data_IF_841431221427
#
_entry.id   IF_841431221427
#
_cell.length_a   1.000
_cell.length_b   1.000
_cell.length_c   1.000
_cell.angle_alpha   90.00
_cell.angle_beta   90.00
_cell.angle_gamma   90.00
#
_symmetry.space_group_name_H-M   'P 1'
#
loop_
_entity.id
_entity.type
_entity.pdbx_description
1 polymer ?
#
# COMPACT_ATOMS: atom_id res chain seq x y z
N UNK A 1 13.19 -3.04 24.97
CA UNK A 1 13.57 -4.36 23.97
C UNK A 1 14.09 -3.20 22.59
N UNK A 2 15.21 -3.34 22.54
CA UNK A 2 15.62 -2.85 21.00
C UNK A 2 15.19 -3.63 19.85
N UNK A 3 14.36 -3.14 18.82
CA UNK A 3 13.63 -3.57 17.77
C UNK A 3 14.79 -3.76 16.86
N UNK A 4 15.06 -5.27 16.83
CA UNK A 4 16.37 -5.56 15.81
C UNK A 4 15.98 -5.39 13.95
N UNK A 5 16.28 -4.96 13.96
CA UNK A 5 15.73 -4.86 12.14
C UNK A 5 17.13 -5.83 11.43
N UNK A 6 17.09 -7.34 11.93
CA UNK A 6 18.34 -7.84 10.87
C UNK A 6 17.91 -8.57 10.26
N UNK A 7 16.59 -8.74 9.94
CA UNK A 7 15.59 -9.20 8.70
C UNK A 7 16.12 -8.29 7.52
N UNK A 8 16.26 -6.90 7.23
CA UNK A 8 16.62 -6.05 6.63
C UNK A 8 17.63 -6.12 5.43
N UNK A 9 18.19 -6.72 4.47
CA UNK A 9 19.23 -6.81 3.86
C UNK A 9 20.00 -6.07 3.65
N UNK A 10 21.31 -6.34 3.45
CA UNK A 10 22.18 -5.73 3.38
C UNK A 10 22.21 -4.88 2.29
N UNK A 11 22.96 -3.69 1.11
CA UNK A 11 22.86 -2.58 -0.04
C UNK A 11 22.65 -3.79 -0.94
N UNK A 12 23.25 -4.02 -1.14
CA UNK A 12 23.96 -5.04 -2.27
C UNK A 12 22.46 -6.17 -2.55
N UNK A 13 22.13 -6.52 -1.87
CA UNK A 13 20.46 -7.20 -1.80
C UNK A 13 19.50 -7.09 -1.66
N UNK A 14 19.37 -5.66 -1.13
CA UNK A 14 18.72 -4.41 -1.50
C UNK A 14 18.65 -3.88 -2.99
N UNK A 15 19.45 -3.86 -3.61
CA UNK A 15 19.45 -3.32 -4.89
C UNK A 15 18.76 -4.76 -5.85
N UNK A 16 18.71 -5.71 -5.49
CA UNK A 16 18.72 -7.50 -5.98
C UNK A 16 16.99 -6.78 -6.21
N UNK A 17 16.31 -6.60 -4.76
CA UNK A 17 15.00 -6.66 -4.93
C UNK A 17 14.59 -5.54 -5.59
N UNK A 18 14.98 -4.33 -4.93
CA UNK A 18 14.52 -3.28 -5.94
C UNK A 18 14.55 -3.21 -7.24
N UNK A 19 15.38 -4.13 -8.14
CA UNK A 19 15.81 -4.53 -9.14
C UNK A 19 14.44 -5.31 -9.67
N UNK A 20 14.13 -6.41 -9.21
CA UNK A 20 13.10 -7.22 -9.23
C UNK A 20 11.77 -7.01 -9.25
N UNK A 21 11.74 -5.51 -8.15
CA UNK A 21 10.22 -4.91 -7.94
C UNK A 21 10.15 -4.31 -9.13
N UNK A 22 11.20 -3.56 -9.56
CA UNK A 22 11.09 -2.25 -11.00
C UNK A 22 10.64 -2.92 -11.82
N UNK A 23 11.05 -4.15 -12.49
CA UNK A 23 11.08 -5.48 -13.54
C UNK A 23 9.50 -5.56 -13.48
N UNK A 24 8.90 -6.38 -12.01
CA UNK A 24 7.50 -6.49 -12.31
C UNK A 24 6.62 -5.08 -12.23
N UNK A 25 6.89 -4.23 -11.64
CA UNK A 25 6.07 -2.90 -11.47
C UNK A 25 5.84 -2.61 -13.57
N UNK A 26 7.36 -2.67 -14.41
CA UNK A 26 7.31 -2.30 -16.16
C UNK A 26 6.49 -3.36 -16.17
N UNK A 27 6.30 -4.71 -16.15
CA UNK A 27 5.68 -5.71 -16.79
C UNK A 27 4.01 -5.67 -16.57
N UNK A 28 3.77 -5.21 -15.57
CA UNK A 28 2.56 -4.91 -14.92
C UNK A 28 1.92 -3.74 -15.97
N UNK A 29 2.67 -3.23 -16.08
CA UNK A 29 2.68 -1.58 -16.70
C UNK A 29 2.28 -1.87 -18.21
N UNK A 30 2.95 -2.40 -18.86
CA UNK A 30 2.72 -3.26 -20.25
C UNK A 30 2.02 -4.00 -20.60
N UNK A 31 1.16 -5.06 -20.00
CA UNK A 31 0.44 -5.30 -19.86
C UNK A 31 -1.19 -4.80 -19.71
N UNK A 32 -0.96 -3.80 -18.99
CA UNK A 32 -2.03 -2.96 -18.24
C UNK A 32 -2.16 -1.97 -19.40
N UNK A 33 -1.29 -1.56 -20.35
CA UNK A 33 -0.92 -0.51 -21.34
C UNK A 33 -1.09 1.08 -20.48
N UNK A 34 -0.40 0.90 -19.47
CA UNK A 34 -0.63 2.03 -18.63
C UNK A 34 1.16 2.69 -18.95
N UNK A 35 1.19 3.87 -18.86
CA UNK A 35 2.35 4.70 -18.86
C UNK A 35 2.80 5.43 -17.16
N UNK A 36 3.47 5.57 -17.11
CA UNK A 36 3.81 6.13 -15.61
C UNK A 36 5.11 7.13 -15.74
N UNK A 37 5.06 8.20 -14.99
CA UNK A 37 6.88 8.83 -15.25
C UNK A 37 7.61 7.57 -14.48
N UNK A 38 9.15 7.93 -14.61
CA UNK A 38 10.15 7.20 -13.92
C UNK A 38 9.96 7.35 -12.53
N UNK A 39 10.17 8.22 -12.00
CA UNK A 39 10.24 8.33 -10.54
C UNK A 39 9.29 8.00 -9.72
N UNK A 40 7.65 7.60 -10.44
CA UNK A 40 6.82 6.71 -9.62
C UNK A 40 7.11 5.16 -9.83
N UNK A 41 7.97 4.67 -10.96
CA UNK A 41 8.29 3.50 -11.06
C UNK A 41 9.33 3.05 -9.87
N UNK A 42 10.04 3.95 -9.68
CA UNK A 42 11.36 3.73 -8.69
C UNK A 42 10.78 3.95 -7.16
N UNK A 43 9.89 5.29 -7.25
CA UNK A 43 9.03 5.05 -5.67
C UNK A 43 8.39 3.65 -5.60
N UNK A 44 7.53 3.58 -6.65
CA UNK A 44 6.34 2.06 -6.37
C UNK A 44 7.57 0.70 -6.13
N UNK A 45 8.80 0.97 -6.74
CA UNK A 45 9.50 -0.16 -6.54
C UNK A 45 9.66 -0.25 -5.09
N UNK A 46 10.77 0.99 -4.54
CA UNK A 46 11.08 0.85 -3.34
C UNK A 46 9.84 0.95 -1.94
N UNK A 47 8.82 1.12 -2.06
CA UNK A 47 7.91 1.12 -1.44
C UNK A 47 7.17 -0.34 -1.10
N UNK A 48 6.91 -1.21 -2.75
CA UNK A 48 7.06 -2.59 -2.87
C UNK A 48 7.87 -3.53 -2.06
N UNK A 49 9.42 -3.45 -1.91
CA UNK A 49 10.56 -3.84 -1.30
C UNK A 49 10.25 -3.57 0.60
N UNK A 50 9.82 -2.74 0.86
CA UNK A 50 9.91 -2.13 1.77
C UNK A 50 8.74 -2.54 2.34
N UNK A 51 7.47 -2.81 1.91
CA UNK A 51 6.19 -3.43 2.11
C UNK A 51 6.52 -4.79 2.53
N UNK A 52 7.14 -5.68 1.43
CA UNK A 52 7.72 -7.20 1.43
C UNK A 52 7.89 -7.22 2.55
N UNK A 53 9.58 -6.64 2.68
CA UNK A 53 10.55 -6.87 3.95
C UNK A 53 9.55 -6.62 5.55
N UNK A 54 8.94 -5.99 5.37
CA UNK A 54 8.16 -5.52 6.54
C UNK A 54 6.79 -6.87 6.89
N UNK A 55 6.16 -7.09 5.65
CA UNK A 55 4.98 -8.00 6.13
C UNK A 55 5.83 -9.63 6.60
N UNK A 56 7.03 -10.10 5.38
CA UNK A 56 7.67 -10.92 5.67
C UNK A 56 8.05 -11.25 7.01
N UNK A 57 8.21 -10.31 7.56
CA UNK A 57 9.19 -10.39 9.35
C UNK A 57 7.84 -10.12 9.76
N UNK A 58 6.18 -10.06 9.83
CA UNK A 58 5.64 -9.80 11.04
C UNK A 58 4.51 -11.04 10.86
N UNK A 59 4.47 -11.87 9.69
CA UNK A 59 4.16 -13.21 9.54
C UNK A 59 2.47 -12.81 9.50
N UNK A 60 1.74 -11.91 8.65
CA UNK A 60 0.68 -11.60 8.46
C UNK A 60 -0.42 -12.57 9.59
N UNK A 61 -0.72 -12.19 10.78
CA UNK A 61 -1.70 -13.19 12.06
C UNK A 61 -2.05 -12.23 12.67
N UNK A 62 -2.21 -10.97 12.90
CA UNK A 62 -2.48 -10.17 13.90
C UNK A 62 -2.89 -9.01 13.76
N UNK A 63 -4.18 -8.88 14.00
CA UNK A 63 -4.37 -7.10 14.37
C UNK A 63 -3.90 -5.96 14.10
N UNK A 64 -2.26 -6.03 15.01
CA UNK A 64 -1.81 -5.30 15.45
C UNK A 64 -0.57 -4.61 14.30
N UNK A 65 -0.63 -4.85 13.16
CA UNK A 65 0.21 -4.94 11.86
C UNK A 65 -0.81 -3.73 11.23
N UNK A 66 -1.96 -3.75 11.66
CA UNK A 66 -3.19 -2.54 11.28
C UNK A 66 -3.45 -1.28 12.00
N UNK A 67 -2.37 -1.48 13.04
CA UNK A 67 -2.30 -0.39 14.20
C UNK A 67 -2.09 0.53 14.05
N UNK A 68 -1.70 1.53 14.86
CA UNK A 68 -0.52 2.65 15.24
C UNK A 68 0.72 2.22 15.36
N UNK A 69 0.73 1.28 16.02
CA UNK A 69 1.87 0.09 16.29
C UNK A 69 2.82 0.02 14.47
N UNK A 70 1.99 -0.91 13.39
CA UNK A 70 2.34 -1.40 12.34
C UNK A 70 3.02 -0.23 11.34
N UNK A 71 2.09 0.78 11.46
CA UNK A 71 2.02 2.18 10.77
C UNK A 71 3.91 2.76 11.47
N UNK A 72 4.17 2.84 12.37
CA UNK A 72 5.36 3.28 13.13
C UNK A 72 6.09 2.31 12.98
N UNK A 73 6.41 1.21 12.31
CA UNK A 73 7.70 0.18 12.61
C UNK A 73 7.60 0.28 10.97
N UNK A 74 6.94 -0.21 10.51
CA UNK A 74 6.61 0.26 8.60
C UNK A 74 7.57 1.42 8.56
N UNK A 75 7.24 2.55 8.87
CA UNK A 75 8.03 3.92 8.45
C UNK A 75 9.27 4.01 8.97
N UNK A 76 10.10 2.92 10.20
CA UNK A 76 10.89 2.67 10.54
C UNK A 76 12.12 1.18 9.50
N UNK A 77 11.45 0.97 9.26
CA UNK A 77 11.68 0.30 7.74
C UNK A 77 11.90 0.95 6.92
N UNK A 78 11.47 1.26 6.40
CA UNK A 78 11.69 2.28 5.20
C UNK A 78 13.05 3.33 5.44
N UNK A 79 13.25 4.08 6.32
CA UNK A 79 13.75 5.13 7.21
C UNK A 79 15.60 4.15 7.15
N UNK A 80 15.63 3.06 7.74
CA UNK A 80 16.25 1.90 7.66
C UNK A 80 16.77 1.67 5.98
N UNK A 81 16.27 1.05 5.25
CA UNK A 81 16.12 1.04 3.98
C UNK A 81 16.91 1.64 3.11
N UNK A 82 16.11 3.21 3.04
CA UNK A 82 16.49 4.46 2.31
C UNK A 82 18.01 4.36 2.79
N UNK A 83 18.42 4.52 4.14
CA UNK A 83 19.67 4.71 4.77
C UNK A 83 20.38 4.07 4.03
N UNK A 84 20.63 2.72 4.18
CA UNK A 84 21.02 1.41 3.67
C UNK A 84 21.52 1.53 2.10
N UNK A 85 20.56 2.18 1.24
CA UNK A 85 20.69 2.25 0.00
C UNK A 85 21.52 3.61 -0.50
N UNK A 86 21.35 4.86 0.57
CA UNK A 86 22.08 5.62 0.18
C UNK A 86 20.95 7.03 -0.58
N UNK A 87 19.61 6.79 -0.14
CA UNK A 87 18.89 7.59 -0.79
C UNK A 87 18.22 7.93 0.34
N UNK A 88 17.96 9.42 0.12
CA UNK A 88 17.44 11.23 1.21
C UNK A 88 16.27 10.51 1.28
N UNK A 89 15.31 9.83 2.20
CA UNK A 89 13.92 9.43 2.45
C UNK A 89 12.93 10.51 2.66
N UNK A 90 13.84 12.19 2.43
CA UNK A 90 12.75 13.01 2.04
C UNK A 90 12.61 12.82 0.14
N UNK A 91 13.45 12.67 -0.72
CA UNK A 91 13.08 12.35 -2.06
C UNK A 91 12.24 11.42 -2.51
N UNK A 92 11.72 10.50 -1.13
CA UNK A 92 10.65 9.23 -1.12
C UNK A 92 9.43 9.85 -0.80
N UNK A 93 9.79 10.23 0.76
CA UNK A 93 8.59 11.03 1.72
C UNK A 93 8.24 11.76 0.65
N UNK A 94 7.55 12.14 -0.33
CA UNK A 94 7.05 12.91 -1.10
C UNK A 94 5.85 12.98 -0.42
N UNK A 95 4.87 13.63 0.44
CA UNK A 95 3.48 13.65 1.38
C UNK A 95 2.48 13.35 0.47
N UNK A 96 3.11 12.73 -0.72
CA UNK A 96 1.78 12.90 -2.32
C UNK A 96 1.64 11.26 -2.15
N UNK A 97 1.90 10.28 -1.71
CA UNK A 97 1.66 8.80 -1.53
C UNK A 97 1.74 8.22 -0.43
N UNK A 98 0.33 7.88 -0.06
CA UNK A 98 0.20 6.92 1.49
C UNK A 98 -0.77 5.52 0.75
N UNK A 99 -0.11 5.02 1.70
CA UNK A 99 -0.76 3.13 1.91
C UNK A 99 -1.09 3.16 3.29
N UNK A 100 -2.22 2.02 2.72
CA UNK A 100 -2.92 1.63 4.08
C UNK A 100 -3.01 0.22 3.60
N UNK A 101 -2.88 -0.94 4.61
CA UNK A 101 -3.31 -2.13 4.39
C UNK A 101 -4.53 -2.60 5.10
N UNK A 102 -5.92 -3.41 4.91
CA UNK A 102 -6.55 -3.54 5.09
C UNK A 102 -7.19 -4.38 5.33
N UNK A 103 -7.22 -5.03 6.42
CA UNK A 103 -8.05 -6.82 6.29
C UNK A 103 -9.62 -6.09 5.69
N UNK A 104 -10.20 -7.51 5.28
CA UNK A 104 -11.33 -7.38 4.10
C UNK A 104 -12.44 -6.83 5.43
N UNK A 105 -12.59 -7.65 5.95
CA UNK A 105 -13.90 -6.96 7.10
C UNK A 105 -13.88 -5.76 7.93
N UNK A 106 -12.51 -5.35 7.80
CA UNK A 106 -12.29 -3.89 8.51
C UNK A 106 -12.55 -2.74 7.15
N UNK A 107 -12.50 -3.25 6.00
CA UNK A 107 -12.49 -2.41 4.46
C UNK A 107 -13.96 -2.56 4.83
N UNK A 108 -14.57 -3.24 4.95
CA UNK A 108 -16.02 -3.53 4.89
C UNK A 108 -16.93 -2.28 5.64
N UNK A 109 -16.28 -2.57 7.10
CA UNK A 109 -16.77 -1.40 7.99
C UNK A 109 -16.77 0.05 7.70
N UNK A 110 -15.17 0.34 7.02
CA UNK A 110 -14.97 1.56 6.14
C UNK A 110 -16.19 1.83 5.46
N UNK A 111 -16.15 1.02 4.15
CA UNK A 111 -17.03 0.96 2.96
C UNK A 111 -18.43 1.39 3.11
N UNK A 112 -18.62 0.85 4.30
CA UNK A 112 -20.13 0.76 4.94
C UNK A 112 -20.59 2.40 5.92
N UNK A 113 -19.67 2.84 5.86
CA UNK A 113 -19.37 4.61 7.16
C UNK A 113 -19.14 5.35 5.83
N UNK A 114 -18.75 4.99 4.74
CA UNK A 114 -18.55 6.14 3.28
C UNK A 114 -19.60 6.98 3.07
N UNK A 115 -19.57 8.05 3.08
CA UNK A 115 -20.85 9.21 2.78
C UNK A 115 -20.79 8.76 0.74
N UNK A 116 -22.11 8.34 0.87
CA UNK A 116 -22.68 8.31 -0.45
C UNK A 116 -22.80 9.09 -1.75
N UNK A 117 -22.71 10.88 -1.23
CA UNK A 117 -22.30 12.01 -1.73
C UNK A 117 -21.01 12.29 -2.16
N UNK A 118 -19.97 11.22 -1.89
CA UNK A 118 -19.14 11.14 -2.32
C UNK A 118 -18.46 10.09 -3.19
N UNK A 119 -18.95 8.82 -2.97
CA UNK A 119 -18.50 7.49 -3.25
C UNK A 119 -19.83 7.00 -3.58
N UNK A 120 -20.37 7.07 -4.89
CA UNK A 120 -21.89 6.20 -5.57
C UNK A 120 -22.01 5.03 -4.93
N UNK A 121 -23.17 4.36 -4.39
CA UNK A 121 -23.57 3.14 -4.07
C UNK A 121 -22.76 2.26 -5.35
N UNK A 122 -23.12 2.37 -6.48
CA UNK A 122 -22.85 1.51 -7.45
C UNK A 122 -20.99 1.65 -7.52
N UNK A 123 -20.12 2.43 -6.90
CA UNK A 123 -18.87 1.77 -6.95
C UNK A 123 -18.33 0.82 -5.36
N UNK A 124 -19.56 1.42 -4.80
CA UNK A 124 -19.16 0.52 -3.57
C UNK A 124 -19.49 -1.21 -3.86
N UNK A 125 -20.68 -1.12 -4.63
CA UNK A 125 -21.29 -2.31 -4.61
C UNK A 125 -19.99 -3.24 -5.59
N UNK A 126 -19.13 -2.66 -6.30
CA UNK A 126 -18.27 -2.86 -7.42
C UNK A 126 -16.77 -3.35 -6.49
N UNK A 127 -16.58 -2.68 -5.43
CA UNK A 127 -15.86 -3.02 -4.48
C UNK A 127 -16.17 -4.46 -3.52
N UNK A 128 -17.34 -4.50 -2.87
CA UNK A 128 -18.10 -5.44 -2.68
C UNK A 128 -17.94 -6.99 -3.18
N UNK A 129 -18.08 -6.70 -4.55
CA UNK A 129 -17.88 -7.60 -5.72
C UNK A 129 -16.39 -8.21 -5.57
N UNK A 130 -15.22 -7.46 -5.76
CA UNK A 130 -13.66 -7.60 -5.81
C UNK A 130 -13.80 -8.28 -4.71
N UNK A 131 -14.38 -8.22 -3.47
CA UNK A 131 -13.70 -8.51 -1.90
C UNK A 131 -14.43 -9.84 -1.83
N UNK A 132 -15.05 -10.53 -2.72
CA UNK A 132 -15.19 -12.17 -2.77
C UNK A 132 -14.28 -13.34 -2.51
N UNK A 133 -13.26 -12.56 -3.05
CA UNK A 133 -12.19 -13.97 -3.03
C UNK A 133 -10.68 -12.93 -2.14
N UNK A 134 -10.98 -11.75 -2.01
CA UNK A 134 -9.74 -11.33 -0.98
C UNK A 134 -9.47 -11.76 0.35
N UNK A 135 -8.29 -11.38 0.90
CA UNK A 135 -8.15 -11.22 2.35
C UNK A 135 -7.72 -10.15 3.10
N UNK A 136 -6.57 -8.94 1.96
CA UNK A 136 -6.23 -7.68 2.39
C UNK A 136 -6.76 -6.80 1.34
N UNK A 137 -6.78 -5.87 1.36
CA UNK A 137 -6.94 -4.54 0.65
C UNK A 137 -5.99 -3.71 0.57
N UNK A 138 -5.13 -3.27 0.01
CA UNK A 138 -4.17 -2.56 -0.38
C UNK A 138 -4.47 -0.78 -0.97
N UNK A 139 -4.74 0.16 -0.03
CA UNK A 139 -5.00 1.60 -0.86
C UNK A 139 -3.96 2.48 -1.26
N UNK A 140 -3.47 2.85 -2.03
CA UNK A 140 -2.37 3.53 -2.45
C UNK A 140 -3.12 4.94 -2.67
N UNK A 141 -2.93 5.97 -1.62
CA UNK A 141 -3.27 7.70 -1.83
C UNK A 141 -2.61 8.22 -2.63
N UNK A 142 -3.07 8.97 -3.56
CA UNK A 142 -1.80 9.91 -4.56
C UNK A 142 -2.37 10.98 -4.65
N UNK A 143 -2.34 11.88 -3.27
CA UNK A 143 -3.10 13.34 -3.02
C UNK A 143 -2.68 13.90 -4.39
N UNK A 144 -1.37 13.85 -5.26
CA UNK A 144 -1.02 15.24 -6.33
C UNK A 144 -1.45 14.84 -7.66
N UNK A 145 -2.67 13.59 -7.62
CA UNK A 145 -2.74 12.90 -8.66
C UNK A 145 -4.68 12.72 -8.83
N UNK A 146 -5.03 12.40 -9.79
CA UNK A 146 -6.59 12.41 -10.32
C UNK A 146 -7.51 11.32 -10.00
N UNK A 147 -5.98 10.27 -9.60
CA UNK A 147 -6.43 8.33 -9.20
C UNK A 147 -5.32 8.19 -8.57
N UNK A 148 -6.37 7.69 -7.69
CA UNK A 148 -5.20 6.58 -7.01
C UNK A 148 -5.85 5.08 -7.00
N UNK A 149 -5.25 3.90 -6.10
CA UNK A 149 -5.43 2.30 -6.51
C UNK A 149 -5.93 2.05 -5.51
N UNK A 150 -6.63 0.97 -5.69
CA UNK A 150 -7.30 -0.13 -4.89
C UNK A 150 -7.01 -1.60 -5.05
N UNK A 151 -6.07 -2.02 -4.83
CA UNK A 151 -5.53 -3.00 -4.80
C UNK A 151 -6.51 -4.44 -3.82
N UNK A 152 -6.80 -5.24 -4.44
CA UNK A 152 -7.71 -6.39 -3.76
C UNK A 152 -6.51 -7.89 -3.71
N UNK A 153 -6.19 -8.22 -2.54
CA UNK A 153 -5.09 -9.16 -2.28
C UNK A 153 -5.14 -10.66 -1.48
N UNK A 154 -4.86 -11.84 -2.15
CA UNK A 154 -4.75 -13.17 -1.15
C UNK A 154 -4.23 -13.07 -0.36
N UNK A 155 -4.50 -14.35 0.29
CA UNK A 155 -3.44 -14.67 1.72
C UNK A 155 -2.08 -14.08 1.78
N UNK A 156 -1.81 -14.72 0.34
CA UNK A 156 -0.49 -14.33 0.43
C UNK A 156 0.28 -13.02 -0.15
N UNK A 157 -0.58 -11.96 0.29
CA UNK A 157 -0.72 -10.72 -0.56
C UNK A 157 -0.73 -10.44 -2.23
N UNK A 158 -0.71 -11.66 -2.75
CA UNK A 158 -0.78 -11.30 -4.10
C UNK A 158 -1.72 -10.97 -5.06
N UNK A 159 -1.44 -9.82 -5.69
CA UNK A 159 -2.78 -8.98 -6.47
C UNK A 159 -3.93 -9.65 -7.40
N UNK A 160 -4.88 -10.09 -6.58
CA UNK A 160 -6.20 -10.69 -7.60
C UNK A 160 -6.62 -9.50 -8.54
N UNK A 161 -6.71 -8.68 -8.19
CA UNK A 161 -7.45 -7.49 -9.05
C UNK A 161 -6.55 -6.38 -8.00
N UNK A 162 -6.99 -5.21 -9.13
CA UNK A 162 -6.27 -3.35 -9.12
C UNK A 162 -7.48 -2.54 -9.51
N UNK A 163 -7.88 -1.90 -9.40
CA UNK A 163 -8.82 -0.97 -9.67
C UNK A 163 -8.53 0.52 -9.06
N UNK A 164 -8.83 1.64 -10.30
CA UNK A 164 -8.33 2.48 -9.99
C UNK A 164 -9.66 3.45 -9.81
N UNK A 165 -9.61 4.62 -8.72
CA UNK A 165 -10.25 5.25 -8.08
C UNK A 165 -10.03 6.65 -8.20
N UNK A 166 -11.04 7.69 -8.34
CA UNK A 166 -10.72 9.10 -7.98
C UNK A 166 -9.84 9.05 -6.81
N UNK A 167 -8.86 9.75 -6.66
CA UNK A 167 -8.08 10.22 -5.48
C UNK A 167 -9.12 10.89 -4.16
N UNK A 168 -10.17 11.88 -4.43
CA UNK A 168 -11.04 11.72 -3.81
C UNK A 168 -11.75 11.17 -2.97
N UNK A 169 -12.00 9.79 -3.97
CA UNK A 169 -12.93 8.73 -3.35
C UNK A 169 -11.45 7.73 -2.04
N UNK A 170 -10.43 7.52 -2.40
CA UNK A 170 -9.03 7.36 -1.92
C UNK A 170 -9.44 8.15 -0.48
N UNK A 171 -9.09 9.50 -0.35
CA UNK A 171 -8.88 10.45 0.45
C UNK A 171 -9.97 10.13 1.28
N UNK A 172 -11.36 9.94 0.81
CA UNK A 172 -12.33 9.81 2.05
C UNK A 172 -12.20 8.51 2.69
N UNK A 173 -11.95 7.79 2.15
CA UNK A 173 -11.74 6.04 2.87
C UNK A 173 -10.57 6.08 3.71
N UNK A 174 -9.39 6.82 3.92
CA UNK A 174 -7.92 7.31 4.40
C UNK A 174 -8.34 8.24 5.52
N UNK A 175 -9.26 9.13 5.64
CA UNK A 175 -9.77 9.72 6.34
C UNK A 175 -11.32 8.97 7.34
N UNK A 176 -12.04 8.26 6.82
CA UNK A 176 -12.45 7.25 7.76
C UNK A 176 -11.57 6.93 8.15
N UNK A 177 -10.36 5.98 8.33
CA UNK A 177 -9.79 4.94 8.59
C UNK A 177 -8.63 5.89 9.60
N UNK A 178 -8.28 6.90 9.54
CA UNK A 178 -7.56 7.70 10.51
C UNK A 178 -8.39 7.89 11.51
N UNK A 179 -9.71 8.79 11.66
CA UNK A 179 -10.57 9.04 12.28
C UNK A 179 -11.14 8.18 12.79
N UNK A 180 -10.74 6.68 12.42
CA UNK A 180 -11.75 5.44 13.11
C UNK A 180 -13.25 5.50 13.61
N UNK A 181 -13.32 6.30 12.40
CA UNK A 181 -15.18 6.67 12.46
C UNK A 181 -15.80 5.48 11.93
N UNK A 182 -15.47 3.97 11.73
CA UNK A 182 -15.64 2.38 11.41
C UNK A 182 -15.80 1.60 12.38
N UNK A 183 -15.39 1.96 13.88
CA UNK A 183 -15.54 1.66 14.92
C UNK A 183 -16.79 1.65 16.01
#
# INVERSE_FOLDING_TARGET
MTKNYSYIPNKENLFILLKSEYEDIIRQLKQNKEVHSFDRIIKGALDGVCLNLFLDNHYCKSEDICGEAGEKEYKEVKEIICERLGIDSKLISSSVMSFSIFLKKEFQKIINTVNKSIIPQKVINTFELLMLKTVFIKLEYIQSEKCSYLYFLDEDLKIISKNTIPTSYAKHITDIYNNKDYL
#
